data_IF_861509445671
#
_entry.id   IF_861509445671
#
_cell.length_a   1.000
_cell.length_b   1.000
_cell.length_c   1.000
_cell.angle_alpha   90.00
_cell.angle_beta   90.00
_cell.angle_gamma   90.00
#
_symmetry.space_group_name_H-M   'P 1'
#
loop_
_entity.id
_entity.type
_entity.pdbx_description
1 polymer ?
#
# COMPACT_ATOMS: atom_id res chain seq x y z
N UNK A 1 7.49 -3.79 4.85
CA UNK A 1 8.44 -4.02 3.96
C UNK A 1 8.06 -4.93 3.19
N UNK A 2 8.29 -4.89 1.91
CA UNK A 2 8.28 -5.96 0.84
C UNK A 2 9.44 -6.34 -0.24
N UNK A 3 9.32 -7.41 0.04
CA UNK A 3 10.28 -8.08 -0.73
C UNK A 3 9.36 -8.97 -1.70
N UNK A 4 10.81 -8.83 -3.45
CA UNK A 4 9.85 -9.38 -4.34
C UNK A 4 11.35 -9.60 -5.17
N UNK A 5 10.95 -11.20 -5.25
CA UNK A 5 11.81 -11.76 -6.82
C UNK A 5 11.53 -11.90 -8.20
N UNK A 6 11.32 -11.70 -9.55
CA UNK A 6 11.08 -12.21 -10.55
C UNK A 6 12.00 -13.01 -11.48
N UNK A 7 11.45 -13.58 -12.03
CA UNK A 7 12.60 -14.55 -12.98
C UNK A 7 12.54 -13.55 -14.23
N UNK A 8 13.39 -14.14 -15.27
CA UNK A 8 13.69 -13.22 -16.39
C UNK A 8 12.17 -13.02 -17.27
N UNK A 9 11.33 -14.15 -17.08
CA UNK A 9 9.40 -13.97 -18.26
C UNK A 9 8.68 -13.15 -16.94
N UNK A 10 8.96 -12.88 -15.86
CA UNK A 10 8.22 -11.50 -15.04
C UNK A 10 7.40 -12.82 -14.10
N UNK A 11 7.73 -13.65 -14.32
CA UNK A 11 7.09 -14.49 -12.47
C UNK A 11 7.52 -14.48 -11.40
N UNK A 12 7.06 -14.16 -10.38
CA UNK A 12 7.06 -13.82 -9.00
C UNK A 12 7.65 -15.68 -8.82
N UNK A 13 8.82 -15.72 -8.20
CA UNK A 13 9.44 -16.54 -7.46
C UNK A 13 9.15 -16.66 -6.35
N UNK A 14 9.67 -15.18 -5.50
CA UNK A 14 9.64 -15.14 -4.00
C UNK A 14 8.70 -13.78 -3.85
N UNK A 15 7.72 -13.71 -2.96
CA UNK A 15 7.63 -12.55 -2.25
C UNK A 15 7.28 -12.40 -0.61
N UNK A 16 7.79 -11.47 -0.33
CA UNK A 16 7.20 -11.28 1.44
C UNK A 16 6.70 -9.86 1.47
N UNK A 17 5.93 -9.58 2.26
CA UNK A 17 5.11 -8.46 3.07
C UNK A 17 4.71 -8.38 4.86
N UNK A 18 6.30 -7.36 5.12
CA UNK A 18 5.94 -7.84 6.33
C UNK A 18 6.05 -5.88 6.94
N UNK A 19 4.83 -5.57 8.10
CA UNK A 19 4.71 -4.49 8.70
C UNK A 19 5.69 -4.43 9.57
N UNK A 20 6.66 -3.11 9.49
CA UNK A 20 7.61 -2.95 10.48
C UNK A 20 7.74 -1.91 11.36
N UNK A 21 6.79 -1.54 11.94
CA UNK A 21 6.35 -0.71 12.92
C UNK A 21 7.21 0.13 13.23
N UNK A 22 7.90 0.60 12.80
CA UNK A 22 8.61 1.16 12.99
C UNK A 22 10.22 1.35 13.01
N UNK A 23 10.04 -0.30 13.05
CA UNK A 23 11.68 -0.56 12.70
C UNK A 23 12.11 -1.24 11.58
N UNK A 24 12.08 -0.44 10.56
CA UNK A 24 12.55 -0.68 9.44
C UNK A 24 13.81 -1.78 9.22
N UNK A 25 15.07 -1.59 10.11
CA UNK A 25 16.27 -2.35 9.57
C UNK A 25 16.16 -3.18 10.12
N UNK A 26 15.59 -3.57 11.10
CA UNK A 26 15.37 -4.93 11.48
C UNK A 26 14.26 -5.88 10.61
N UNK A 27 13.25 -5.21 10.26
CA UNK A 27 12.29 -6.27 9.44
C UNK A 27 13.07 -6.14 8.34
N UNK A 28 13.89 -5.17 7.25
CA UNK A 28 14.37 -5.32 5.92
C UNK A 28 15.38 -6.32 6.01
N UNK A 29 15.94 -6.64 7.03
CA UNK A 29 17.36 -7.83 7.66
C UNK A 29 16.66 -8.85 7.29
N UNK A 30 15.15 -9.47 8.09
CA UNK A 30 14.63 -10.29 8.58
C UNK A 30 13.53 -10.58 7.05
N UNK A 31 13.76 -9.80 6.13
CA UNK A 31 12.76 -10.06 4.82
C UNK A 31 14.48 -10.36 3.63
N UNK A 32 15.38 -9.93 3.97
CA UNK A 32 16.48 -10.42 3.29
C UNK A 32 16.96 -11.62 3.43
N UNK A 33 17.12 -11.81 4.88
CA UNK A 33 17.56 -13.41 5.37
C UNK A 33 16.42 -14.08 4.78
N UNK A 34 15.26 -14.29 4.57
CA UNK A 34 14.48 -14.97 4.26
C UNK A 34 14.19 -15.13 2.81
N UNK A 35 14.40 -14.24 1.75
CA UNK A 35 14.58 -14.30 0.62
C UNK A 35 16.12 -15.24 0.65
N UNK A 36 17.13 -14.76 0.89
CA UNK A 36 18.26 -15.73 0.94
C UNK A 36 18.04 -17.24 1.31
N UNK A 37 17.43 -17.73 2.62
CA UNK A 37 16.75 -19.07 2.60
C UNK A 37 15.96 -19.79 1.59
N UNK A 38 15.60 -18.95 0.03
CA UNK A 38 14.64 -19.50 -0.94
C UNK A 38 15.58 -19.30 -2.02
N UNK A 39 16.27 -18.66 -2.07
CA UNK A 39 17.07 -18.10 -3.21
C UNK A 39 18.67 -19.27 -3.68
N UNK A 40 19.51 -18.71 -1.86
CA UNK A 40 20.93 -19.19 -1.95
C UNK A 40 21.63 -17.58 -2.16
N UNK A 41 22.83 -18.10 -2.24
CA UNK A 41 23.76 -16.39 -2.55
C UNK A 41 23.81 -16.51 -4.38
N UNK A 42 22.49 -15.90 -4.62
CA UNK A 42 22.22 -15.57 -5.82
C UNK A 42 22.88 -14.70 -6.44
N UNK A 43 23.45 -14.38 -7.53
CA UNK A 43 23.66 -13.18 -8.37
C UNK A 43 22.22 -12.08 -8.74
N UNK A 44 21.81 -11.70 -8.14
CA UNK A 44 20.50 -10.48 -8.24
C UNK A 44 20.82 -9.38 -8.86
N UNK A 45 20.13 -8.88 -9.75
CA UNK A 45 19.78 -7.45 -9.87
C UNK A 45 18.58 -6.71 -9.09
N UNK A 46 18.98 -5.52 -8.30
CA UNK A 46 18.28 -5.04 -7.15
C UNK A 46 18.31 -3.72 -7.75
N UNK A 47 16.62 -3.55 -7.13
CA UNK A 47 16.43 -1.76 -7.21
C UNK A 47 15.47 -1.54 -5.80
N UNK A 48 15.52 -0.24 -4.81
CA UNK A 48 15.05 0.18 -3.84
C UNK A 48 13.79 0.85 -4.55
N UNK A 49 12.32 1.01 -3.55
CA UNK A 49 11.37 2.26 -4.12
C UNK A 49 10.94 2.52 -2.79
N UNK A 50 10.50 3.10 -2.61
CA UNK A 50 9.09 3.30 -1.66
C UNK A 50 9.46 4.51 -0.73
N UNK A 51 8.34 5.12 -0.03
CA UNK A 51 8.87 6.32 1.15
C UNK A 51 10.38 6.44 1.62
N UNK A 52 10.20 5.18 2.55
CA UNK A 52 11.64 5.45 3.20
C UNK A 52 12.91 4.25 2.53
N UNK A 53 12.48 4.12 1.12
CA UNK A 53 13.38 3.76 0.39
C UNK A 53 14.78 4.59 -0.04
N UNK A 54 14.82 5.82 -0.45
CA UNK A 54 15.88 6.32 0.09
C UNK A 54 16.78 6.34 0.68
N UNK A 55 16.84 6.50 2.25
CA UNK A 55 17.54 5.99 2.99
C UNK A 55 18.36 4.28 2.89
N UNK A 56 17.40 3.61 2.39
CA UNK A 56 17.51 2.43 2.53
C UNK A 56 18.57 1.73 0.94
N UNK A 57 18.54 2.41 0.13
CA UNK A 57 19.16 2.11 -1.18
C UNK A 57 20.72 2.92 -0.67
N UNK A 58 20.78 3.73 0.04
CA UNK A 58 21.89 4.69 0.11
C UNK A 58 22.67 3.62 1.26
N UNK A 59 22.00 2.80 2.20
CA UNK A 59 22.69 1.55 2.98
C UNK A 59 23.26 0.95 2.64
N UNK A 60 22.42 0.14 1.41
CA UNK A 60 22.75 -0.63 0.45
C UNK A 60 23.61 -0.57 -0.73
N UNK A 61 24.13 0.51 -0.60
CA UNK A 61 25.08 0.97 -1.97
C UNK A 61 23.45 0.50 -3.24
N UNK A 62 22.42 0.95 -3.75
CA UNK A 62 21.83 0.43 -4.68
C UNK A 62 20.74 1.29 -5.00
N UNK A 63 20.60 0.65 -6.22
CA UNK A 63 19.34 1.85 -6.80
C UNK A 63 18.69 2.61 -6.29
N UNK A 64 17.74 3.60 -6.91
CA UNK A 64 16.62 3.70 -6.24
C UNK A 64 15.44 4.51 -7.08
N UNK A 65 14.73 4.32 -7.28
CA UNK A 65 13.35 4.39 -8.23
C UNK A 65 11.86 4.97 -7.17
N UNK A 66 11.88 5.94 -7.59
CA UNK A 66 10.14 6.93 -7.39
C UNK A 66 9.16 5.69 -7.64
N UNK A 67 8.08 5.43 -6.52
CA UNK A 67 7.13 4.88 -6.16
C UNK A 67 6.08 5.00 -7.50
N UNK A 68 5.97 6.13 -8.14
CA UNK A 68 4.82 6.43 -8.96
C UNK A 68 5.53 5.79 -10.49
N UNK A 69 6.88 5.99 -10.36
CA UNK A 69 7.61 5.30 -12.38
C UNK A 69 7.86 3.60 -11.71
N UNK A 70 7.79 3.06 -10.57
CA UNK A 70 7.97 1.76 -10.13
C UNK A 70 6.56 1.24 -10.38
N UNK A 71 5.61 1.88 -9.78
CA UNK A 71 3.80 1.54 -10.20
C UNK A 71 3.54 1.73 -11.33
N UNK A 72 3.72 2.48 -12.12
CA UNK A 72 3.28 2.85 -13.59
C UNK A 72 3.79 1.69 -14.39
N UNK A 73 4.78 1.51 -14.50
CA UNK A 73 5.81 0.10 -15.18
C UNK A 73 5.20 -1.03 -14.61
N UNK A 74 5.12 -1.24 -13.64
CA UNK A 74 4.20 -2.57 -13.86
C UNK A 74 2.86 -2.48 -13.72
N UNK A 75 2.08 -1.33 -14.16
CA UNK A 75 0.72 -1.61 -14.63
C UNK A 75 0.67 -1.30 -16.51
N UNK A 76 1.58 -0.78 -16.78
CA UNK A 76 1.52 -1.00 -18.23
C UNK A 76 2.51 -2.20 -18.89
N UNK A 77 2.73 -3.14 -17.59
CA UNK A 77 3.27 -4.10 -18.22
C UNK A 77 2.27 -5.57 -17.82
N UNK A 78 1.61 -5.35 -17.05
CA UNK A 78 0.54 -6.32 -16.35
C UNK A 78 -1.08 -5.59 -16.71
N UNK A 79 -1.15 -4.76 -16.84
CA UNK A 79 -2.80 -4.26 -16.37
C UNK A 79 -2.81 -3.19 -17.74
N UNK A 80 -2.11 -3.40 -18.77
CA UNK A 80 -2.49 -2.12 -19.52
C UNK A 80 -3.26 -1.03 -20.16
N UNK A 81 -3.99 -2.18 -19.87
CA UNK A 81 -6.21 -1.07 -20.10
C UNK A 81 -6.17 -0.41 -18.98
N UNK A 82 -5.50 -0.04 -17.76
CA UNK A 82 -5.74 0.61 -16.65
C UNK A 82 -6.03 2.48 -17.43
N UNK A 83 -6.96 2.93 -16.96
CA UNK A 83 -7.48 4.41 -17.04
C UNK A 83 -6.95 5.16 -15.59
N UNK A 84 -7.50 4.30 -14.55
CA UNK A 84 -7.06 5.40 -13.35
C UNK A 84 -6.67 3.92 -12.22
N UNK A 85 -5.58 4.34 -11.16
CA UNK A 85 -5.17 3.17 -10.15
C UNK A 85 -5.31 4.23 -9.18
N UNK A 86 -6.25 3.46 -7.73
CA UNK A 86 -6.16 3.94 -6.65
C UNK A 86 -5.50 2.87 -6.10
N UNK A 87 -4.37 3.55 -5.31
CA UNK A 87 -3.32 2.87 -4.59
C UNK A 87 -3.53 3.54 -2.69
N UNK A 88 -4.22 2.30 -2.12
CA UNK A 88 -3.95 3.09 -0.48
C UNK A 88 -2.91 2.02 0.05
N UNK A 89 -2.03 2.50 0.52
CA UNK A 89 -0.62 2.31 1.39
C UNK A 89 -1.03 2.43 2.90
N UNK A 90 -0.09 2.52 3.39
CA UNK A 90 0.00 2.24 5.04
C UNK A 90 -0.44 3.39 5.89
N UNK A 91 0.49 4.51 4.77
CA UNK A 91 0.65 5.97 5.13
C UNK A 91 0.25 7.38 4.29
N UNK A 92 0.18 6.41 2.99
CA UNK A 92 -0.10 7.14 2.09
C UNK A 92 -1.20 6.75 1.05
N UNK A 93 -1.92 7.48 -0.05
CA UNK A 93 -2.85 7.52 -0.70
C UNK A 93 -2.91 8.05 -1.76
N UNK A 94 -2.65 7.33 -2.93
CA UNK A 94 -2.65 8.05 -4.38
C UNK A 94 -3.81 7.44 -5.38
N UNK A 95 -4.07 8.26 -5.86
CA UNK A 95 -4.86 7.88 -7.41
C UNK A 95 -3.99 8.53 -8.61
N UNK A 96 -3.38 7.87 -9.57
CA UNK A 96 -2.73 8.05 -11.01
C UNK A 96 -3.79 8.09 -12.09
N UNK A 97 -4.09 8.89 -12.94
CA UNK A 97 -4.65 8.87 -14.06
C UNK A 97 -3.89 8.18 -15.02
N UNK A 98 -4.26 7.57 -16.27
CA UNK A 98 -3.67 7.17 -17.57
C UNK A 98 -3.60 7.63 -18.61
N UNK A 99 -5.20 8.78 -18.88
CA UNK A 99 -5.45 9.37 -20.05
C UNK A 99 -4.92 10.31 -20.08
N UNK A 100 -4.08 10.51 -21.55
CA UNK A 100 -3.62 12.03 -21.30
C UNK A 100 -1.78 12.11 -21.21
N UNK A 101 -1.29 11.49 -20.52
CA UNK A 101 -0.61 11.17 -20.03
C UNK A 101 -0.59 10.71 -18.25
N UNK A 102 0.87 11.08 -17.69
CA UNK A 102 0.53 10.25 -16.42
C UNK A 102 0.54 11.58 -15.04
N UNK A 103 -0.65 11.52 -14.73
CA UNK A 103 -1.11 12.67 -13.64
C UNK A 103 -1.07 11.69 -12.02
N UNK A 104 -0.39 12.05 -11.28
CA UNK A 104 -0.69 11.29 -10.06
C UNK A 104 -0.62 12.57 -9.42
N UNK A 105 -1.63 12.05 -7.78
CA UNK A 105 -2.07 13.26 -7.10
C UNK A 105 -1.77 12.29 -5.56
N UNK A 106 -1.34 12.81 -4.72
CA UNK A 106 -0.98 11.93 -3.71
C UNK A 106 -1.83 13.11 -2.25
N UNK A 107 -1.73 12.22 -1.41
CA UNK A 107 -2.26 12.89 -0.15
C UNK A 107 -1.23 13.58 0.24
N UNK A 108 -1.16 14.40 1.35
CA UNK A 108 -0.32 15.34 1.81
C UNK A 108 0.16 14.81 3.26
N UNK A 109 0.56 15.25 4.39
CA UNK A 109 0.99 14.74 5.79
C UNK A 109 -0.33 14.03 6.55
N UNK A 110 -1.23 14.07 5.80
CA UNK A 110 -2.28 13.65 6.83
C UNK A 110 -2.53 12.04 6.34
N UNK A 111 -2.96 11.18 7.79
CA UNK A 111 -2.74 10.09 7.30
C UNK A 111 -4.41 9.49 6.57
N UNK A 112 -5.40 10.50 6.43
CA UNK A 112 -6.66 10.51 6.06
C UNK A 112 -6.51 9.22 5.11
N UNK A 113 -7.99 8.85 4.97
CA UNK A 113 -7.97 7.66 3.97
C UNK A 113 -6.72 6.76 3.28
N UNK A 114 -5.99 6.11 4.62
CA UNK A 114 -5.07 5.75 4.35
C UNK A 114 -5.28 4.58 5.57
N UNK A 115 -4.14 3.20 5.31
CA UNK A 115 -4.71 1.86 6.37
C UNK A 115 -3.79 2.96 7.56
N UNK A 116 -3.00 3.61 8.07
CA UNK A 116 -2.78 4.06 9.14
C UNK A 116 -4.34 4.99 10.32
N UNK A 117 -4.78 5.06 8.93
CA UNK A 117 -6.51 5.78 9.93
C UNK A 117 -7.42 4.44 9.75
N UNK A 118 -7.05 3.33 8.93
CA UNK A 118 -8.03 2.34 9.22
C UNK A 118 -7.91 1.55 10.57
N UNK A 119 -6.23 1.47 11.27
CA UNK A 119 -6.02 0.70 12.24
C UNK A 119 -6.32 1.42 13.19
N UNK A 120 -6.32 3.05 13.10
CA UNK A 120 -6.76 3.87 14.48
C UNK A 120 -8.22 3.82 14.86
N UNK A 121 -8.99 3.68 13.65
CA UNK A 121 -10.06 3.66 14.09
C UNK A 121 -10.90 2.11 14.03
N UNK A 122 -10.32 1.14 13.95
CA UNK A 122 -10.13 -0.15 14.57
C UNK A 122 -10.32 -0.32 15.98
N UNK A 123 -9.20 0.53 16.75
CA UNK A 123 -9.03 0.41 17.95
C UNK A 123 -10.22 1.07 19.11
N UNK A 124 -10.97 1.67 18.53
CA UNK A 124 -12.85 2.43 18.90
C UNK A 124 -13.44 0.88 19.14
N UNK A 125 -13.24 0.23 17.80
CA UNK A 125 -14.18 -0.73 18.05
C UNK A 125 -13.29 -1.81 18.50
N UNK A 126 -12.51 -1.97 19.20
CA UNK A 126 -12.02 -3.20 20.13
C UNK A 126 -11.57 -4.23 18.90
N UNK A 127 -11.14 -3.76 17.81
CA UNK A 127 -10.47 -4.59 16.29
C UNK A 127 -9.38 -4.02 15.77
N UNK A 128 -8.96 -5.04 14.47
CA UNK A 128 -8.25 -4.71 14.10
C UNK A 128 -8.62 -4.39 12.37
N UNK A 129 -7.73 -3.97 11.40
CA UNK A 129 -8.65 -4.11 9.86
C UNK A 129 -9.11 -5.36 9.48
N UNK A 130 -8.48 -5.88 9.87
CA UNK A 130 -9.67 -7.36 9.20
C UNK A 130 -10.59 -7.33 10.01
N UNK A 131 -10.86 -7.26 11.03
CA UNK A 131 -12.34 -7.31 12.05
C UNK A 131 -12.84 -6.32 11.40
N UNK A 132 -12.46 -5.40 11.11
CA UNK A 132 -13.40 -3.90 10.72
C UNK A 132 -13.67 -4.56 9.45
N UNK A 133 -13.23 -4.85 8.74
CA UNK A 133 -13.30 -5.55 7.07
C UNK A 133 -14.60 -6.81 7.88
N UNK A 134 -14.47 -7.80 8.43
CA UNK A 134 -15.44 -8.76 9.01
C UNK A 134 -17.10 -8.10 9.47
N UNK A 135 -16.78 -7.23 10.17
CA UNK A 135 -17.74 -6.38 10.26
C UNK A 135 -18.61 -5.57 9.35
N UNK A 136 -17.95 -4.68 8.35
CA UNK A 136 -18.42 -3.95 7.22
C UNK A 136 -19.45 -4.43 6.27
N UNK A 137 -19.02 -6.14 6.57
CA UNK A 137 -19.74 -6.70 5.24
C UNK A 137 -21.51 -7.06 5.58
N UNK A 138 -21.71 -6.46 7.11
CA UNK A 138 -22.75 -6.49 7.84
C UNK A 138 -23.67 -5.64 7.79
N UNK A 139 -23.03 -4.73 7.79
CA UNK A 139 -23.45 -3.46 7.56
C UNK A 139 -24.88 -3.12 7.12
N UNK A 140 -25.51 -1.76 7.56
CA UNK A 140 -27.26 -1.67 7.10
C UNK A 140 -27.19 -0.46 6.85
N UNK A 141 -26.47 0.72 7.57
CA UNK A 141 -26.21 1.98 7.86
C UNK A 141 -25.21 2.68 7.46
N UNK A 142 -25.22 3.39 7.15
CA UNK A 142 -23.67 4.45 6.83
C UNK A 142 -24.31 6.07 7.54
N UNK A 143 -23.22 6.38 8.69
CA UNK A 143 -23.22 7.52 9.35
C UNK A 143 -22.02 7.89 8.63
N UNK A 144 -22.49 9.62 8.71
CA UNK A 144 -21.39 10.60 8.27
C UNK A 144 -20.19 10.78 9.33
N UNK A 145 -19.21 10.20 8.31
CA UNK A 145 -18.10 10.11 9.66
C UNK A 145 -17.04 11.44 8.81
N UNK A 146 -16.19 12.27 9.57
CA UNK A 146 -15.35 12.83 9.11
C UNK A 146 -14.45 12.52 8.21
N UNK A 147 -13.95 12.31 6.95
CA UNK A 147 -13.19 12.08 6.59
C UNK A 147 -11.67 12.14 6.67
N UNK A 148 -11.37 13.72 6.43
CA UNK A 148 -9.96 14.15 6.32
C UNK A 148 -9.11 14.56 7.64
N UNK A 149 -9.62 13.85 8.90
CA UNK A 149 -8.91 14.03 10.15
C UNK A 149 -9.19 13.31 11.36
N UNK A 150 -8.17 12.32 11.31
CA UNK A 150 -8.44 11.17 12.55
C UNK A 150 -8.85 11.72 14.06
N UNK A 151 -8.67 12.64 14.56
CA UNK A 151 -8.99 13.34 15.74
C UNK A 151 -10.47 13.49 15.84
N UNK A 152 -10.94 14.17 14.14
CA UNK A 152 -12.60 14.44 14.14
C UNK A 152 -13.38 13.46 13.47
N UNK A 153 -12.64 12.32 13.13
CA UNK A 153 -13.31 11.19 13.11
C UNK A 153 -13.96 10.22 14.03
N UNK A 154 -12.63 10.31 15.15
CA UNK A 154 -13.00 9.85 16.41
C UNK A 154 -14.47 10.67 17.26
N UNK A 155 -14.18 11.72 17.31
CA UNK A 155 -15.47 12.55 17.84
C UNK A 155 -16.68 12.95 17.36
N UNK A 156 -16.90 11.60 16.10
CA UNK A 156 -18.17 11.51 15.26
C UNK A 156 -18.39 9.93 15.74
N UNK A 157 -17.26 9.22 15.99
CA UNK A 157 -17.80 7.73 16.39
C UNK A 157 -18.03 7.18 17.73
N UNK A 158 -17.15 8.26 18.68
CA UNK A 158 -17.49 8.09 20.05
C UNK A 158 -18.84 8.30 20.33
N UNK A 159 -19.81 9.14 20.09
CA UNK A 159 -21.22 9.29 20.61
C UNK A 159 -21.49 8.27 19.78
N UNK A 160 -21.07 7.61 18.73
CA UNK A 160 -22.03 6.58 17.87
C UNK A 160 -22.08 5.42 19.27
N UNK A 161 -20.70 4.67 19.24
CA UNK A 161 -20.72 3.81 20.33
C UNK A 161 -21.13 3.88 21.00
N UNK A 162 -21.22 5.14 22.21
CA UNK A 162 -21.94 5.26 23.35
C UNK A 162 -23.81 5.28 22.83
N UNK A 163 -24.20 5.92 22.08
CA UNK A 163 -25.60 5.37 21.83
C UNK A 163 -25.91 4.54 21.14
N UNK A 164 -25.01 3.48 21.08
CA UNK A 164 -25.34 1.99 21.33
C UNK A 164 -25.41 1.57 19.36
N UNK A 165 -25.04 2.52 18.13
CA UNK A 165 -24.92 1.61 17.02
C UNK A 165 -24.13 0.42 16.62
N UNK A 166 -24.60 0.55 16.22
CA UNK A 166 -24.04 -1.27 15.87
C UNK A 166 -22.52 -1.21 15.44
N UNK A 167 -21.91 -2.05 15.89
CA UNK A 167 -20.49 -1.88 14.93
C UNK A 167 -20.05 -1.90 13.63
N UNK A 168 -20.85 -2.97 13.35
CA UNK A 168 -21.01 -3.29 11.57
C UNK A 168 -20.93 -1.99 10.69
N UNK A 169 -22.38 -0.86 11.28
CA UNK A 169 -22.77 -0.18 10.91
C UNK A 169 -21.47 1.04 10.76
N UNK A 170 -21.14 1.45 11.88
CA UNK A 170 -19.41 2.09 11.79
C UNK A 170 -18.57 1.85 11.06
N UNK A 171 -18.11 0.22 11.31
CA UNK A 171 -17.18 -0.51 10.90
C UNK A 171 -17.38 0.20 9.12
N UNK A 172 -18.63 0.07 8.40
CA UNK A 172 -18.70 0.06 6.68
C UNK A 172 -18.52 2.10 6.60
N UNK A 173 -19.20 2.95 7.60
CA UNK A 173 -19.10 4.53 7.53
C UNK A 173 -17.57 4.37 7.63
N UNK A 174 -16.69 4.13 8.58
CA UNK A 174 -15.32 3.87 8.69
C UNK A 174 -14.46 3.88 7.15
N UNK A 175 -15.21 2.61 6.23
CA UNK A 175 -14.89 2.90 5.04
C UNK A 175 -15.21 3.27 4.15
N UNK A 176 -16.49 3.76 4.35
CA UNK A 176 -16.59 4.81 3.63
C UNK A 176 -16.84 6.64 4.05
N UNK A 177 -15.75 7.03 5.07
CA UNK A 177 -14.84 7.75 5.07
C UNK A 177 -13.53 7.84 4.66
N UNK A 178 -12.84 6.68 4.17
CA UNK A 178 -11.66 6.42 3.85
C UNK A 178 -12.00 7.02 2.06
N UNK A 179 -13.47 6.39 1.78
CA UNK A 179 -13.39 6.46 0.39
C UNK A 179 -13.74 7.87 -0.14
N UNK A 180 -14.55 8.94 1.10
CA UNK A 180 -14.92 9.98 0.55
C UNK A 180 -13.30 10.60 0.36
N UNK A 181 -12.35 10.34 1.36
CA UNK A 181 -11.13 11.75 1.34
C UNK A 181 -10.31 11.09 0.28
N UNK A 182 -10.40 10.16 -0.23
CA UNK A 182 -9.81 9.74 -1.65
C UNK A 182 -10.17 10.21 -2.90
N UNK A 183 -11.48 10.62 -2.67
CA UNK A 183 -12.47 10.64 -4.16
C UNK A 183 -12.97 12.44 -3.87
N UNK A 184 -12.76 12.81 -3.01
CA UNK A 184 -12.92 14.00 -2.81
C UNK A 184 -11.57 15.19 -2.56
N UNK A 185 -10.83 14.50 -1.30
CA UNK A 185 -9.67 14.32 -1.41
C UNK A 185 -7.93 14.56 -2.17
N UNK A 186 -8.52 13.66 -2.73
CA UNK A 186 -7.26 13.52 -4.18
C UNK A 186 -7.46 13.79 -5.68
N UNK A 187 -8.92 13.11 -5.60
CA UNK A 187 -9.46 13.30 -7.69
C UNK A 187 -9.95 14.78 -7.41
N UNK A 188 -10.45 15.39 -6.60
CA UNK A 188 -10.44 17.48 -6.41
C UNK A 188 -11.61 17.17 -7.79
N UNK A 189 -12.55 16.24 -7.83
CA UNK A 189 -13.33 16.80 -8.79
C UNK A 189 -13.34 16.40 -10.04
N UNK A 190 -11.86 15.83 -10.73
CA UNK A 190 -11.57 15.05 -11.54
C UNK A 190 -12.16 13.57 -11.93
N UNK A 191 -12.44 13.19 -13.04
CA UNK A 191 -13.44 12.01 -12.94
C UNK A 191 -12.45 10.77 -12.91
N UNK A 192 -13.19 9.53 -11.97
CA UNK A 192 -12.47 8.60 -12.00
C UNK A 192 -13.49 7.68 -12.67
N UNK A 193 -13.18 7.15 -13.79
CA UNK A 193 -13.84 6.45 -15.24
C UNK A 193 -12.78 5.44 -15.85
N UNK A 194 -13.57 4.57 -16.29
CA UNK A 194 -12.33 3.70 -17.20
C UNK A 194 -12.68 2.64 -16.71
N UNK A 195 -11.45 1.66 -16.52
CA UNK A 195 -10.86 0.64 -16.28
C UNK A 195 -10.21 1.39 -14.83
N UNK A 196 -10.97 0.88 -13.95
CA UNK A 196 -10.21 1.69 -12.14
C UNK A 196 -9.71 0.01 -11.72
N UNK A 197 -8.20 0.58 -11.56
CA UNK A 197 -7.10 -0.76 -11.11
C UNK A 197 -7.20 -0.07 -9.50
N UNK A 198 -7.36 -1.36 -8.69
CA UNK A 198 -7.44 -0.98 -7.03
C UNK A 198 -5.88 -1.70 -6.60
N UNK A 199 -5.13 -1.21 -6.07
CA UNK A 199 -4.24 -1.15 -5.74
C UNK A 199 -3.57 -1.14 -4.08
N UNK A 200 -2.12 -1.58 -3.42
CA UNK A 200 -1.98 -1.56 -2.30
C UNK A 200 -2.50 -1.89 -1.62
N UNK A 201 -2.17 -2.25 -0.05
CA UNK A 201 -2.22 -3.53 1.17
C UNK A 201 -4.05 -3.36 1.65
N UNK A 202 -4.19 -1.65 1.73
CA UNK A 202 -5.94 -1.74 2.56
C UNK A 202 -6.90 -2.33 1.12
N UNK A 203 -6.31 -2.02 0.15
CA UNK A 203 -7.34 -2.56 -0.87
C UNK A 203 -7.07 -3.52 -1.51
N UNK A 204 -6.09 -4.54 -1.09
CA UNK A 204 -5.77 -5.76 -1.63
C UNK A 204 -6.68 -6.84 -0.34
N UNK A 205 -6.23 -6.45 0.90
CA UNK A 205 -7.00 -7.31 2.52
C UNK A 205 -8.15 -7.09 2.46
N UNK A 206 -8.52 -5.78 2.37
CA UNK A 206 -9.80 -5.30 2.82
C UNK A 206 -11.15 -4.91 1.72
N UNK A 207 -11.84 -6.33 1.26
CA UNK A 207 -12.62 -6.28 0.30
C UNK A 207 -13.70 -5.25 0.23
N UNK A 208 -14.24 -5.30 1.76
CA UNK A 208 -15.23 -4.04 2.37
C UNK A 208 -14.90 -2.86 1.75
N UNK A 209 -13.64 -2.46 1.95
CA UNK A 209 -13.28 -1.04 1.49
C UNK A 209 -13.08 -1.49 -0.11
N UNK A 210 -12.83 -2.07 -0.74
CA UNK A 210 -12.84 -2.08 -1.91
C UNK A 210 -14.11 -2.02 -2.62
N UNK A 211 -15.13 -3.15 -2.30
CA UNK A 211 -16.32 -2.85 -3.03
C UNK A 211 -17.39 -1.65 -2.24
N UNK A 212 -17.06 -0.46 -0.95
CA UNK A 212 -17.17 0.45 -1.11
C UNK A 212 -16.76 1.58 -2.20
N UNK A 213 -15.51 1.29 -2.14
CA UNK A 213 -15.46 2.39 -3.32
C UNK A 213 -15.92 2.06 -4.71
N UNK A 214 -16.11 0.74 -5.12
CA UNK A 214 -16.98 0.40 -6.63
C UNK A 214 -18.71 1.01 -6.17
N UNK A 215 -19.14 0.61 -5.45
CA UNK A 215 -20.68 1.18 -4.77
C UNK A 215 -20.55 2.91 -4.76
N UNK A 216 -19.51 3.40 -4.48
CA UNK A 216 -19.89 4.92 -4.52
C UNK A 216 -19.12 5.13 -5.63
N UNK A 217 -18.37 5.01 -6.63
CA UNK A 217 -18.06 5.09 -8.00
C UNK A 217 -19.20 4.34 -8.72
N UNK A 218 -20.22 3.55 -8.32
CA UNK A 218 -21.01 3.09 -9.41
C UNK A 218 -20.19 2.65 -10.72
N UNK A 219 -19.08 1.83 -10.25
CA UNK A 219 -18.64 0.87 -11.26
C UNK A 219 -18.98 -0.48 -11.19
N UNK A 220 -19.19 -0.42 -12.51
CA UNK A 220 -20.07 -1.80 -13.33
C UNK A 220 -18.57 -2.89 -13.03
N UNK A 221 -19.69 -4.36 -12.75
CA UNK A 221 -18.04 -5.34 -13.52
C UNK A 221 -17.80 -5.12 -14.59
N UNK A 222 -16.54 -5.11 -14.72
CA UNK A 222 -15.75 -5.21 -16.02
C UNK A 222 -14.74 -3.65 -15.73
N UNK A 223 -15.03 -2.89 -15.32
CA UNK A 223 -14.50 -1.10 -15.19
C UNK A 223 -13.86 -0.90 -14.11
N UNK A 224 -13.34 -2.28 -13.21
CA UNK A 224 -12.35 -2.38 -12.45
C UNK A 224 -11.28 -3.67 -12.41
N UNK A 225 -10.33 -3.52 -12.17
CA UNK A 225 -9.13 -4.32 -12.01
C UNK A 225 -8.77 -4.47 -10.59
N UNK A 226 -8.53 -6.05 -10.32
CA UNK A 226 -8.13 -6.26 -8.62
C UNK A 226 -7.28 -7.49 -9.60
N UNK A 227 -6.06 -6.88 -9.45
CA UNK A 227 -4.97 -7.74 -9.44
C UNK A 227 -4.35 -8.55 -8.61
N UNK A 228 -3.80 -9.73 -8.34
CA UNK A 228 -3.80 -10.80 -7.47
C UNK A 228 -3.00 -10.73 -6.85
N UNK A 229 -1.78 -10.15 -7.09
CA UNK A 229 -0.43 -9.42 -6.31
C UNK A 229 -0.53 -7.76 -6.35
N UNK A 230 -1.93 -7.36 -6.64
CA UNK A 230 -2.41 -5.55 -6.37
C UNK A 230 -1.31 -4.70 -4.66
N UNK A 231 -1.33 -5.66 -3.98
CA UNK A 231 -0.34 -5.32 -2.74
C UNK A 231 1.13 -5.35 -3.43
N UNK A 232 1.95 -5.70 -4.24
CA UNK A 232 2.88 -5.64 -4.88
C UNK A 232 2.95 -4.76 -6.03
N UNK A 233 2.47 -4.34 -6.77
CA UNK A 233 2.91 -3.49 -7.92
C UNK A 233 3.91 -2.67 -7.74
N UNK A 234 3.79 -1.53 -6.78
CA UNK A 234 5.34 -1.06 -6.44
C UNK A 234 6.35 -1.68 -6.54
N UNK A 235 6.46 -3.13 -5.61
CA UNK A 235 7.74 -3.83 -6.06
C UNK A 235 7.62 -4.37 -7.17
N UNK A 236 7.19 -5.12 -7.47
CA UNK A 236 7.03 -5.76 -9.31
C UNK A 236 7.52 -4.96 -9.97
N UNK A 237 7.08 -3.37 -9.97
CA UNK A 237 7.60 -2.34 -10.78
C UNK A 237 9.12 -1.88 -10.51
N UNK A 238 9.75 -1.88 -9.32
CA UNK A 238 10.98 -1.78 -9.27
C UNK A 238 11.69 -2.89 -9.80
N UNK A 239 11.52 -4.61 -9.45
CA UNK A 239 11.92 -5.36 -9.93
C UNK A 239 12.03 -5.53 -11.78
N UNK A 240 11.16 -5.25 -12.28
CA UNK A 240 11.37 -4.78 -13.79
C UNK A 240 12.44 -3.73 -14.26
N UNK A 241 12.14 -2.54 -13.36
CA UNK A 241 13.45 -1.41 -13.54
C UNK A 241 14.60 -2.13 -13.27
N UNK A 242 14.85 -2.83 -12.23
CA UNK A 242 16.25 -3.74 -12.14
C UNK A 242 16.70 -4.23 -13.28
N UNK A 243 16.08 -4.82 -14.28
CA UNK A 243 16.69 -5.60 -15.41
C UNK A 243 18.06 -4.99 -15.89
N UNK A 244 17.79 -3.68 -15.97
CA UNK A 244 19.44 -2.62 -16.33
C UNK A 244 20.00 -2.23 -14.74
N UNK A 245 20.00 -2.46 -14.09
CA UNK A 245 21.13 -2.65 -12.62
C UNK A 245 22.21 -3.88 -13.10
N UNK A 246 23.13 -3.54 -12.78
CA UNK A 246 24.71 -3.93 -12.14
C UNK A 246 23.87 -5.68 -11.34
N UNK A 247 24.59 -6.80 -11.48
CA UNK A 247 24.53 -7.95 -10.59
C UNK A 247 25.59 -7.08 -9.63
N UNK A 248 24.68 -7.96 -8.03
CA UNK A 248 25.08 -7.83 -6.66
C UNK A 248 24.74 -9.22 -6.64
N UNK A 249 26.01 -9.39 -5.43
CA UNK A 249 25.59 -10.90 -4.77
C UNK A 249 24.63 -10.32 -3.68
N UNK A 250 23.93 -11.43 -3.46
CA UNK A 250 22.77 -11.44 -2.11
C UNK A 250 23.81 -11.15 -0.67
N UNK A 251 24.19 -11.79 -0.58
CA UNK A 251 25.28 -12.59 0.49
C UNK A 251 25.90 -10.86 1.10
N UNK A 252 26.50 -10.12 0.05
CA UNK A 252 27.02 -8.80 -0.15
C UNK A 252 26.04 -8.00 0.54
N UNK A 253 24.76 -7.36 0.33
CA UNK A 253 23.52 -6.88 0.55
C UNK A 253 23.05 -7.25 1.74
N UNK A 254 23.19 -8.45 2.11
CA UNK A 254 22.94 -9.02 3.43
C UNK A 254 24.60 -8.43 4.21
N UNK A 255 25.30 -8.43 4.30
CA UNK A 255 26.25 -8.02 5.21
C UNK A 255 26.13 -6.79 5.65
N UNK A 256 26.56 -6.06 4.35
CA UNK A 256 26.19 -4.24 4.51
C UNK A 256 25.22 -4.33 5.20
N UNK A 257 24.22 -4.95 5.60
CA UNK A 257 22.95 -4.76 6.14
C UNK A 257 23.54 -4.97 7.68
N UNK A 258 23.98 -5.93 7.92
CA UNK A 258 24.75 -6.34 9.48
C UNK A 258 25.44 -4.81 9.76
N UNK A 259 26.42 -4.57 9.20
CA UNK A 259 27.40 -3.24 9.66
C UNK A 259 26.86 -1.92 9.99
N UNK A 260 25.66 -1.48 9.03
CA UNK A 260 25.53 -1.00 9.30
C UNK A 260 24.16 -0.57 10.84
N UNK A 261 24.01 -1.39 11.12
CA UNK A 261 23.20 -2.10 12.65
C UNK A 261 24.32 -1.87 14.19
N UNK A 262 25.29 -1.81 14.10
CA UNK A 262 26.30 -2.26 14.92
C UNK A 262 26.46 -0.58 15.01
N UNK A 263 26.96 -0.03 14.00
CA UNK A 263 27.46 1.20 14.28
C UNK A 263 26.47 2.15 14.74
N UNK A 264 25.71 2.01 15.62
CA UNK A 264 24.44 3.11 15.72
C UNK A 264 24.28 2.56 17.11
N UNK A 265 24.52 0.98 17.83
CA UNK A 265 24.99 0.87 18.90
C UNK A 265 25.84 1.02 19.46
N UNK A 266 27.11 1.71 19.34
CA UNK A 266 28.01 1.74 19.93
C UNK A 266 28.05 3.84 20.19
N UNK A 267 27.04 3.94 20.03
CA UNK A 267 27.17 5.27 19.92
C UNK A 267 25.81 6.00 20.59
N UNK A 268 25.31 5.15 21.62
CA UNK A 268 24.25 5.43 22.68
C UNK A 268 24.98 5.44 24.09
#
# INVERSE_FOLDING_TARGET
IKVLVIDENNNIKYSTYKRHFSDIKTTLKESLKQCYEFIGNSNVKMMVTGSGGLAVSKWLDLSFEQEVIACTKAIETFIPQTDVAIELGGEDAKITYFSNGIEQRMNGSCAGGTGAFIDQMAVLLNTDAIGVNELSKKAKIIYPIASRCGVFAKTDIQPLINEGARKEDIADSIFQAVVNQTISGLACGKPIRGKVAFLGGPLHFLDGLRNRFIKTLNLKEGEYIVPKESHYYVAIGAALLAKDEKYVQLDDIIAVSYTHLRAHETRS
#
